data_IF_248045329893
#
_entry.id   IF_248045329893
#
_cell.length_a   1.000
_cell.length_b   1.000
_cell.length_c   1.000
_cell.angle_alpha   90.00
_cell.angle_beta   90.00
_cell.angle_gamma   90.00
#
_symmetry.space_group_name_H-M   'P 1'
#
loop_
_entity.id
_entity.type
_entity.pdbx_description
1 polymer ?
#
# COMPACT_ATOMS: atom_id res chain seq x y z
N UNK A 1 -80.83 15.04 22.80
CA UNK A 1 -81.51 13.75 23.69
C UNK A 1 -80.38 13.30 23.82
N UNK A 2 -80.26 12.85 25.22
CA UNK A 2 -81.03 12.31 26.42
C UNK A 2 -80.16 11.28 26.91
N UNK A 3 -79.60 11.66 28.21
CA UNK A 3 -80.04 11.38 29.37
C UNK A 3 -79.65 10.34 30.26
N UNK A 4 -78.98 10.50 30.86
CA UNK A 4 -78.97 9.74 32.15
C UNK A 4 -78.49 8.86 32.33
N UNK A 5 -78.35 7.97 33.67
CA UNK A 5 -78.61 8.41 35.34
C UNK A 5 -77.82 7.23 36.46
N UNK A 6 -76.65 7.80 37.26
CA UNK A 6 -76.94 7.45 38.84
C UNK A 6 -76.77 6.13 38.98
N UNK A 7 -75.92 6.14 39.80
CA UNK A 7 -75.95 6.12 41.34
C UNK A 7 -75.73 4.57 42.00
N UNK A 8 -75.52 4.14 43.50
CA UNK A 8 -74.75 4.48 44.22
C UNK A 8 -74.53 3.71 45.05
N UNK A 9 -72.98 3.66 45.66
CA UNK A 9 -72.85 3.89 47.30
C UNK A 9 -73.24 2.69 47.93
N UNK A 10 -72.10 2.91 49.07
CA UNK A 10 -71.98 2.69 50.54
C UNK A 10 -71.33 1.16 50.89
N UNK A 11 -70.02 1.78 51.43
CA UNK A 11 -69.90 1.64 52.69
C UNK A 11 -69.68 0.23 53.50
N UNK A 12 -68.61 -0.08 54.50
CA UNK A 12 -68.07 -0.22 55.74
C UNK A 12 -66.75 -1.06 55.68
N UNK A 13 -66.31 -0.06 56.75
CA UNK A 13 -65.03 -0.48 57.72
C UNK A 13 -64.57 -1.41 57.74
N UNK A 14 -63.18 -1.26 58.61
CA UNK A 14 -62.10 -1.98 59.07
C UNK A 14 -62.70 -2.99 60.26
N UNK A 15 -61.74 -3.98 60.75
CA UNK A 15 -61.11 -3.20 61.55
C UNK A 15 -58.87 -4.19 61.36
N UNK A 16 -58.46 -3.34 62.29
CA UNK A 16 -57.05 -3.93 62.41
C UNK A 16 -56.18 -5.54 62.48
N UNK A 17 -55.13 -5.94 62.19
CA UNK A 17 -54.49 -7.24 62.79
C UNK A 17 -53.14 -6.95 62.63
N UNK A 18 -52.64 -6.53 63.53
CA UNK A 18 -51.11 -6.59 64.07
C UNK A 18 -49.85 -7.01 63.38
N UNK A 19 -48.78 -6.36 62.94
CA UNK A 19 -47.28 -6.47 62.54
C UNK A 19 -46.79 -8.09 62.88
N UNK A 20 -46.08 -8.53 61.60
CA UNK A 20 -45.03 -9.41 61.80
C UNK A 20 -43.88 -9.02 60.54
N UNK A 21 -42.32 -8.01 61.46
CA UNK A 21 -41.56 -7.83 60.71
C UNK A 21 -40.97 -9.57 60.43
N UNK A 22 -40.76 -9.79 59.29
CA UNK A 22 -39.34 -10.66 58.78
C UNK A 22 -38.68 -10.26 57.86
N UNK A 23 -37.58 -9.77 58.67
CA UNK A 23 -36.25 -9.39 57.98
C UNK A 23 -35.36 -9.92 56.81
N UNK A 24 -35.90 -10.01 55.62
CA UNK A 24 -35.09 -10.56 54.56
C UNK A 24 -33.55 -10.29 54.10
N UNK A 25 -32.59 -10.13 55.09
CA UNK A 25 -31.56 -10.00 54.85
C UNK A 25 -30.50 -10.92 54.11
N UNK A 26 -30.56 -11.12 52.61
CA UNK A 26 -30.03 -11.86 52.20
C UNK A 26 -30.16 -11.57 50.41
N UNK A 27 -30.00 -10.49 50.37
CA UNK A 27 -30.43 -10.27 48.45
C UNK A 27 -28.92 -8.81 48.41
N UNK A 28 -27.85 -8.70 49.25
CA UNK A 28 -26.64 -7.63 48.88
C UNK A 28 -25.73 -7.91 48.69
N UNK A 29 -25.43 -9.48 48.75
CA UNK A 29 -23.86 -10.04 48.27
C UNK A 29 -23.98 -10.45 47.14
N UNK A 30 -24.83 -11.31 46.65
CA UNK A 30 -25.73 -11.47 44.66
C UNK A 30 -25.45 -9.90 44.05
N UNK A 31 -25.61 -9.03 44.57
CA UNK A 31 -26.32 -8.03 43.42
C UNK A 31 -24.63 -7.42 43.05
N UNK A 32 -23.57 -6.99 44.45
CA UNK A 32 -22.56 -6.51 44.79
C UNK A 32 -21.31 -7.74 43.92
N UNK A 33 -21.05 -9.10 43.31
CA UNK A 33 -20.79 -9.87 43.07
C UNK A 33 -21.20 -10.13 41.15
N UNK A 34 -22.11 -9.69 41.42
CA UNK A 34 -22.77 -9.31 39.50
C UNK A 34 -22.17 -8.34 39.07
N UNK A 35 -22.04 -6.81 40.22
CA UNK A 35 -21.56 -5.63 39.89
C UNK A 35 -19.87 -6.04 39.28
N UNK A 36 -19.50 -6.83 40.32
CA UNK A 36 -17.95 -7.14 40.02
C UNK A 36 -17.80 -8.13 38.97
N UNK A 37 -18.72 -9.10 38.65
CA UNK A 37 -18.40 -9.80 37.41
C UNK A 37 -17.87 -9.16 36.28
N UNK A 38 -19.04 -7.94 36.23
CA UNK A 38 -19.00 -7.02 34.43
C UNK A 38 -17.86 -6.36 34.58
N UNK A 39 -17.10 -5.72 35.64
CA UNK A 39 -16.12 -5.16 35.41
C UNK A 39 -14.77 -5.81 34.97
N UNK A 40 -14.96 -6.79 34.85
CA UNK A 40 -13.76 -8.00 34.43
C UNK A 40 -13.62 -8.78 32.94
N UNK A 41 -14.76 -7.96 32.33
CA UNK A 41 -14.86 -8.14 30.71
C UNK A 41 -14.19 -6.84 29.46
N UNK A 42 -13.23 -7.03 29.16
CA UNK A 42 -12.31 -6.71 27.46
C UNK A 42 -11.45 -5.70 27.95
N UNK A 43 -10.33 -6.21 28.74
CA UNK A 43 -8.95 -5.96 27.75
C UNK A 43 -9.03 -7.27 26.78
N UNK A 44 -9.90 -7.12 26.02
CA UNK A 44 -9.97 -7.79 24.45
C UNK A 44 -7.98 -6.85 24.12
N UNK A 45 -6.96 -7.69 24.51
CA UNK A 45 -6.10 -7.18 24.01
C UNK A 45 -6.11 -7.05 22.19
N UNK A 46 -6.04 -6.11 22.03
CA UNK A 46 -5.97 -5.61 20.36
C UNK A 46 -4.86 -6.77 20.08
N UNK A 47 -5.15 -7.68 18.63
CA UNK A 47 -4.17 -8.48 17.99
C UNK A 47 -2.77 -7.38 17.68
N UNK A 48 -1.69 -7.97 18.11
CA UNK A 48 -0.88 -7.15 17.85
C UNK A 48 -0.47 -6.81 16.52
N UNK A 49 -1.23 -5.61 16.17
CA UNK A 49 -0.74 -4.97 14.64
C UNK A 49 0.28 -6.02 13.64
N UNK A 50 0.05 -6.49 12.92
CA UNK A 50 0.74 -7.28 11.92
C UNK A 50 2.55 -6.51 11.17
N UNK A 51 3.23 -6.29 11.47
CA UNK A 51 4.43 -5.45 11.24
C UNK A 51 4.54 -5.91 9.75
N UNK A 52 4.07 -6.82 8.84
CA UNK A 52 4.18 -7.40 7.36
C UNK A 52 3.98 -5.92 6.41
N UNK A 53 4.77 -6.21 5.71
CA UNK A 53 4.76 -5.71 4.44
C UNK A 53 4.65 -6.40 3.09
N UNK A 54 3.41 -7.25 2.88
CA UNK A 54 3.80 -8.03 2.23
C UNK A 54 3.41 -7.76 0.55
N UNK A 55 3.59 -6.39 -0.01
CA UNK A 55 3.55 -6.19 -1.25
C UNK A 55 3.91 -4.56 -1.48
N UNK A 56 3.89 -4.20 -2.57
CA UNK A 56 4.42 -2.97 -2.85
C UNK A 56 3.65 -1.60 -2.16
N UNK A 57 4.21 -1.02 -1.48
CA UNK A 57 3.95 0.13 -0.64
C UNK A 57 3.41 -0.84 0.64
N UNK A 58 3.32 -1.56 1.21
CA UNK A 58 2.58 -2.56 2.14
C UNK A 58 1.31 -2.46 2.19
N UNK A 59 0.57 -3.05 3.36
CA UNK A 59 -0.35 -3.57 3.50
C UNK A 59 -1.63 -2.64 2.41
N UNK A 60 -2.12 -1.55 2.64
CA UNK A 60 -2.66 -0.71 1.88
C UNK A 60 -1.92 -0.37 0.60
N UNK A 61 -0.72 -0.64 0.20
CA UNK A 61 -0.15 0.08 -1.52
C UNK A 61 -0.02 1.98 -1.28
N UNK A 62 -0.16 1.99 0.17
CA UNK A 62 0.17 3.61 1.11
C UNK A 62 1.68 4.36 1.26
N UNK A 63 2.46 3.53 0.83
CA UNK A 63 3.74 3.48 2.00
C UNK A 63 3.81 3.96 3.45
N UNK A 64 2.69 3.63 4.12
CA UNK A 64 2.49 3.59 5.46
C UNK A 64 2.80 2.76 6.03
N UNK A 65 4.04 2.09 7.27
CA UNK A 65 3.83 1.37 8.07
C UNK A 65 2.84 2.29 9.37
N UNK A 66 2.22 0.89 9.58
CA UNK A 66 2.13 0.62 11.39
C UNK A 66 2.61 0.68 12.35
N UNK A 67 3.61 1.03 12.81
CA UNK A 67 4.64 0.63 13.45
C UNK A 67 5.08 2.13 14.41
N UNK A 68 4.80 1.55 15.44
CA UNK A 68 5.46 2.66 16.27
C UNK A 68 6.71 1.99 17.02
N UNK A 69 7.34 3.26 17.83
CA UNK A 69 8.17 2.82 18.75
C UNK A 69 9.49 2.62 18.25
N UNK A 70 9.40 3.50 16.96
CA UNK A 70 10.60 3.33 16.48
C UNK A 70 11.71 5.07 17.11
N UNK A 71 13.31 4.38 16.83
CA UNK A 71 14.21 6.03 16.42
C UNK A 71 13.64 7.55 15.91
N UNK A 72 13.59 7.83 17.02
CA UNK A 72 13.30 9.48 16.65
C UNK A 72 13.96 10.29 15.62
N UNK A 73 15.27 9.86 15.99
CA UNK A 73 16.46 10.36 15.60
C UNK A 73 17.50 9.35 15.25
N UNK A 74 18.52 9.38 14.17
CA UNK A 74 20.11 8.40 13.84
C UNK A 74 20.60 9.43 14.16
N UNK A 75 21.76 7.98 14.69
CA UNK A 75 23.17 8.62 15.04
C UNK A 75 23.91 8.97 13.81
N UNK A 76 24.91 9.73 13.58
CA UNK A 76 25.29 10.29 12.30
C UNK A 76 26.00 9.19 11.62
N UNK A 77 26.62 7.80 11.91
CA UNK A 77 26.52 6.78 10.94
C UNK A 77 25.53 5.59 10.71
N UNK A 78 24.15 6.66 10.70
CA UNK A 78 23.01 5.87 10.34
C UNK A 78 22.57 5.06 11.56
N UNK A 79 20.90 4.27 11.76
CA UNK A 79 21.10 3.03 12.53
C UNK A 79 21.81 2.15 12.48
N UNK A 80 21.86 1.77 13.48
CA UNK A 80 22.63 -0.23 13.35
C UNK A 80 22.38 -1.00 12.65
N UNK A 81 23.50 -1.73 11.58
CA UNK A 81 23.14 -2.31 10.42
C UNK A 81 22.40 -4.07 11.51
N UNK A 82 21.74 -4.73 11.17
CA UNK A 82 21.10 -5.87 11.11
C UNK A 82 22.14 -7.00 10.69
N UNK A 83 21.50 -7.05 9.29
CA UNK A 83 22.75 -8.05 8.46
C UNK A 83 22.38 -7.25 7.10
N UNK A 84 23.06 -7.62 6.12
CA UNK A 84 23.28 -7.22 4.64
C UNK A 84 23.90 -8.47 3.77
N UNK A 85 22.68 -8.86 2.42
CA UNK A 85 22.89 -9.97 2.10
C UNK A 85 23.07 -9.54 0.29
N UNK A 86 24.11 -10.13 -0.14
CA UNK A 86 24.56 -9.74 -1.50
C UNK A 86 24.17 -10.75 -2.69
N UNK A 87 24.27 -10.26 -3.64
CA UNK A 87 24.02 -11.37 -4.95
C UNK A 87 22.68 -11.71 -4.66
N UNK A 88 21.55 -10.82 -4.78
CA UNK A 88 20.42 -10.97 -4.89
C UNK A 88 20.21 -10.68 -6.42
N UNK A 89 20.97 -10.69 -7.41
CA UNK A 89 20.44 -10.05 -8.57
C UNK A 89 20.07 -8.67 -8.62
N UNK A 90 20.52 -7.93 -9.92
CA UNK A 90 20.50 -6.79 -9.99
C UNK A 90 18.68 -6.32 -10.79
N UNK A 91 18.31 -5.54 -9.67
CA UNK A 91 16.55 -4.72 -10.10
C UNK A 91 16.29 -3.92 -9.16
N UNK A 92 15.24 -2.92 -9.41
CA UNK A 92 15.12 -1.82 -8.90
C UNK A 92 13.57 -1.95 -8.22
N UNK A 93 12.96 -3.32 -8.13
CA UNK A 93 11.77 -3.68 -6.99
C UNK A 93 11.80 -3.43 -5.58
N UNK A 94 10.99 -3.45 -4.78
CA UNK A 94 11.26 -3.44 -3.33
C UNK A 94 10.95 -4.73 -3.09
N UNK A 95 10.66 -4.66 -1.51
CA UNK A 95 10.67 -6.17 -0.90
C UNK A 95 9.37 -5.99 -0.44
N UNK A 96 9.13 -7.15 -0.62
CA UNK A 96 7.71 -7.93 0.11
C UNK A 96 8.48 -8.92 1.57
N UNK A 97 7.47 -8.21 2.50
CA UNK A 97 8.13 -9.39 4.25
C UNK A 97 6.29 -9.51 4.47
N UNK A 98 6.69 -11.05 5.11
CA UNK A 98 5.89 -11.37 5.37
C UNK A 98 6.20 -12.71 6.55
N UNK A 99 5.70 -12.46 7.86
CA UNK A 99 6.40 -13.21 9.04
C UNK A 99 7.48 -13.46 8.87
N UNK A 100 8.07 -14.58 8.86
CA UNK A 100 9.61 -14.97 8.82
C UNK A 100 10.77 -14.74 7.69
N UNK A 101 10.08 -14.25 6.34
CA UNK A 101 10.32 -13.90 5.03
C UNK A 101 10.32 -12.87 5.25
N UNK A 102 11.24 -12.34 3.94
CA UNK A 102 11.66 -11.20 2.99
C UNK A 102 11.82 -11.78 1.38
N UNK A 103 11.00 -11.15 0.72
CA UNK A 103 10.78 -11.57 -0.87
C UNK A 103 11.45 -10.63 -1.54
N UNK A 104 12.24 -10.76 -3.01
CA UNK A 104 12.91 -9.87 -3.34
C UNK A 104 12.94 -10.13 -4.84
N UNK A 105 13.18 -9.75 -6.17
CA UNK A 105 12.89 -9.74 -7.49
C UNK A 105 14.66 -9.88 -7.72
N UNK A 106 14.83 -10.46 -8.68
CA UNK A 106 16.47 -9.75 -9.16
C UNK A 106 17.13 -10.41 -10.80
N UNK A 107 18.04 -9.54 -11.74
CA UNK A 107 18.52 -10.15 -12.44
C UNK A 107 19.88 -11.00 -12.05
N UNK A 108 19.82 -12.30 -12.37
CA UNK A 108 21.30 -13.41 -11.95
C UNK A 108 21.14 -14.08 -13.61
N UNK A 109 22.55 -13.89 -14.40
CA UNK A 109 22.97 -14.80 -14.69
C UNK A 109 21.75 -14.57 -16.13
N UNK A 110 21.59 -13.79 -16.46
CA UNK A 110 20.14 -13.71 -17.87
C UNK A 110 19.31 -14.10 -17.17
N UNK A 111 18.55 -14.62 -16.30
CA UNK A 111 17.42 -14.66 -15.57
C UNK A 111 16.94 -13.54 -14.83
N UNK A 112 15.71 -13.64 -14.73
CA UNK A 112 14.81 -12.91 -13.95
C UNK A 112 14.51 -13.85 -12.69
N UNK A 113 14.89 -14.10 -11.77
CA UNK A 113 14.81 -14.75 -10.01
C UNK A 113 14.26 -14.08 -9.18
N UNK A 114 13.30 -14.73 -8.40
CA UNK A 114 13.06 -14.26 -6.90
C UNK A 114 13.12 -15.20 -5.90
N UNK A 115 13.70 -14.45 -5.08
CA UNK A 115 14.32 -15.10 -3.42
C UNK A 115 13.53 -14.79 -2.77
N UNK A 116 13.52 -15.49 -1.36
CA UNK A 116 12.84 -15.67 -0.29
C UNK A 116 14.25 -15.85 0.65
N UNK A 117 14.53 -15.25 1.76
CA UNK A 117 15.13 -15.00 2.52
C UNK A 117 15.23 -14.82 4.08
N UNK A 118 15.72 -15.29 4.95
CA UNK A 118 15.26 -15.14 6.36
C UNK A 118 15.33 -13.95 6.97
N UNK A 119 13.74 -13.41 7.13
CA UNK A 119 13.82 -12.19 8.07
C UNK A 119 14.85 -11.66 9.38
N UNK A 120 14.83 -12.69 10.13
CA UNK A 120 16.00 -12.63 10.98
C UNK A 120 17.54 -12.33 10.99
N UNK A 121 18.13 -13.00 10.01
CA UNK A 121 19.60 -12.62 9.68
C UNK A 121 19.86 -12.82 7.96
N UNK A 122 19.09 -12.50 7.46
CA UNK A 122 18.77 -12.04 5.97
C UNK A 122 19.58 -13.23 4.76
N UNK A 123 19.72 -14.24 5.46
CA UNK A 123 20.07 -16.04 4.79
C UNK A 123 18.96 -16.33 3.30
N UNK A 124 19.59 -16.79 2.60
CA UNK A 124 18.91 -17.22 1.26
C UNK A 124 18.12 -18.53 1.98
N UNK A 125 16.62 -18.49 1.53
CA UNK A 125 16.27 -19.92 2.36
C UNK A 125 16.14 -20.65 0.49
N UNK A 126 15.47 -19.59 -0.58
CA UNK A 126 15.25 -19.81 -1.60
C UNK A 126 15.70 -19.15 -3.16
N UNK A 127 15.54 -19.91 -4.11
CA UNK A 127 14.92 -18.61 -5.18
C UNK A 127 15.16 -19.78 -6.32
N UNK A 128 13.62 -18.85 -6.95
CA UNK A 128 12.89 -19.31 -8.16
C UNK A 128 13.67 -18.53 -9.46
N UNK A 129 13.70 -19.47 -10.95
CA UNK A 129 13.92 -18.44 -11.76
C UNK A 129 12.15 -18.35 -12.45
N UNK A 130 12.08 -17.08 -12.62
CA UNK A 130 10.76 -16.95 -13.52
C UNK A 130 10.35 -16.75 -14.88
N UNK A 131 11.94 -16.87 -15.07
CA UNK A 131 12.40 -16.43 -16.67
C UNK A 131 12.87 -15.86 -17.36
N UNK A 132 13.31 -15.65 -18.68
CA UNK A 132 14.47 -14.72 -19.13
C UNK A 132 14.50 -13.24 -18.72
N UNK A 133 15.40 -12.97 -18.57
CA UNK A 133 15.42 -11.45 -18.22
C UNK A 133 15.90 -10.47 -19.17
N UNK A 134 15.38 -9.19 -19.90
CA UNK A 134 15.72 -8.34 -20.70
C UNK A 134 16.75 -7.22 -19.83
N UNK A 135 17.91 -7.10 -20.90
CA UNK A 135 18.62 -5.57 -19.89
C UNK A 135 17.76 -4.14 -21.18
N UNK A 136 18.11 -3.76 -20.48
CA UNK A 136 17.39 -2.20 -20.66
C UNK A 136 18.46 -1.00 -20.51
N UNK A 137 18.49 -0.14 -21.50
CA UNK A 137 19.67 0.85 -21.09
C UNK A 137 19.53 1.89 -20.21
N UNK A 138 17.78 1.52 -19.19
CA UNK A 138 17.69 2.04 -17.68
C UNK A 138 18.02 1.49 -17.13
N UNK A 139 18.70 0.61 -17.14
CA UNK A 139 19.06 -0.46 -15.84
C UNK A 139 18.49 -1.71 -16.22
N UNK A 140 19.43 -2.89 -15.63
CA UNK A 140 19.14 -4.53 -15.64
C UNK A 140 17.90 -4.70 -14.59
N UNK A 141 17.59 -5.61 -15.00
CA UNK A 141 16.61 -6.83 -14.37
C UNK A 141 14.81 -6.21 -13.79
N UNK A 142 14.52 -6.97 -13.10
CA UNK A 142 13.07 -6.56 -12.51
C UNK A 142 12.54 -5.40 -11.51
N UNK A 143 11.75 -4.65 -11.72
CA UNK A 143 11.37 -3.87 -11.12
C UNK A 143 10.23 -3.63 -10.21
N UNK A 144 9.23 -5.20 -10.74
CA UNK A 144 7.95 -5.03 -10.08
C UNK A 144 8.19 -5.59 -8.14
N UNK A 145 7.56 -5.10 -7.32
CA UNK A 145 8.02 -6.39 -6.01
C UNK A 145 6.81 -6.98 -6.06
N UNK A 146 7.41 -8.31 -5.21
CA UNK A 146 6.49 -9.36 -4.74
C UNK A 146 5.13 -9.28 -4.22
N UNK A 147 4.24 -9.84 -4.41
CA UNK A 147 2.84 -9.51 -3.52
C UNK A 147 2.88 -10.96 -2.74
N UNK A 148 2.83 -11.09 -1.41
CA UNK A 148 2.65 -12.02 -0.75
C UNK A 148 0.80 -12.34 -0.03
N UNK A 149 0.38 -12.85 -0.60
CA UNK A 149 -1.03 -13.17 -0.21
C UNK A 149 -1.84 -15.12 0.53
N UNK A 150 -1.35 -15.20 2.00
CA UNK A 150 -1.27 -16.16 2.28
C UNK A 150 -0.41 -17.23 2.11
N UNK A 151 -0.25 -18.33 1.82
CA UNK A 151 0.62 -19.61 1.11
C UNK A 151 1.45 -19.28 -0.18
N UNK A 152 0.51 -17.55 -1.15
CA UNK A 152 1.51 -18.15 -2.46
C UNK A 152 1.76 -16.20 -2.46
N UNK A 153 2.74 -16.36 -3.59
CA UNK A 153 3.45 -15.15 -3.79
C UNK A 153 3.33 -15.07 -5.26
N UNK A 154 3.22 -13.68 -5.51
CA UNK A 154 3.14 -13.33 -6.76
C UNK A 154 4.15 -12.41 -7.43
N UNK A 155 4.40 -12.77 -8.59
CA UNK A 155 5.82 -11.90 -9.33
C UNK A 155 5.52 -11.71 -10.27
N UNK A 156 5.83 -10.65 -10.58
CA UNK A 156 5.80 -10.09 -12.55
C UNK A 156 7.01 -9.51 -12.34
N UNK A 157 7.46 -9.85 -13.63
CA UNK A 157 9.13 -10.19 -14.07
C UNK A 157 8.70 -8.63 -15.63
N UNK A 158 9.88 -7.92 -15.89
CA UNK A 158 10.27 -7.04 -16.40
C UNK A 158 9.66 -7.27 -18.15
N UNK A 159 9.66 -8.82 -18.33
CA UNK A 159 9.07 -9.11 -19.26
C UNK A 159 7.90 -9.90 -19.69
N UNK A 160 7.28 -9.52 -18.59
CA UNK A 160 5.57 -9.67 -18.74
C UNK A 160 4.99 -11.09 -17.84
N UNK A 161 6.04 -12.11 -17.80
CA UNK A 161 5.78 -13.41 -16.76
C UNK A 161 5.74 -13.06 -15.35
N UNK A 162 4.49 -13.30 -15.67
CA UNK A 162 3.46 -13.26 -14.21
C UNK A 162 3.06 -15.12 -13.73
N UNK A 163 3.97 -15.65 -12.22
CA UNK A 163 3.92 -16.28 -11.86
C UNK A 163 3.11 -16.05 -10.34
N UNK A 164 2.93 -17.58 -10.12
CA UNK A 164 2.35 -17.88 -8.76
C UNK A 164 3.07 -18.90 -8.04
N UNK A 165 3.37 -18.50 -6.98
CA UNK A 165 4.67 -19.37 -6.31
C UNK A 165 3.96 -19.92 -4.79
N UNK A 166 4.72 -20.96 -4.45
CA UNK A 166 4.51 -21.52 -2.77
C UNK A 166 5.26 -20.94 -1.85
N UNK A 167 4.99 -19.56 -0.75
CA UNK A 167 5.97 -18.91 -0.13
C UNK A 167 6.58 -20.04 0.73
N UNK A 168 6.49 -21.31 0.61
CA UNK A 168 7.12 -21.67 1.68
C UNK A 168 8.27 -22.59 1.11
N UNK A 169 8.64 -22.68 -0.41
CA UNK A 169 9.68 -23.41 -1.35
C UNK A 169 9.74 -22.85 -2.77
N UNK A 170 8.90 -22.30 -2.89
CA UNK A 170 9.03 -21.19 -3.79
C UNK A 170 8.88 -22.45 -5.23
N UNK A 171 7.98 -23.38 -4.97
CA UNK A 171 7.62 -24.24 -5.97
C UNK A 171 6.18 -23.09 -6.62
N UNK A 172 6.09 -23.35 -8.53
CA UNK A 172 5.57 -22.56 -9.36
C UNK A 172 4.00 -23.19 -9.49
N UNK A 173 2.88 -23.04 -9.14
CA UNK A 173 1.86 -23.21 -8.86
C UNK A 173 1.01 -22.57 -10.67
N UNK A 174 1.37 -21.56 -10.64
CA UNK A 174 0.83 -21.45 -12.08
C UNK A 174 1.76 -20.33 -12.48
N UNK A 175 1.89 -20.09 -14.01
CA UNK A 175 2.54 -19.09 -14.60
C UNK A 175 1.91 -18.44 -15.89
N UNK A 176 2.35 -17.49 -16.63
CA UNK A 176 1.53 -16.80 -17.89
C UNK A 176 2.59 -15.54 -18.30
N UNK A 177 2.53 -15.51 -19.48
CA UNK A 177 3.12 -14.20 -19.77
C UNK A 177 1.81 -12.98 -20.13
N UNK A 178 1.69 -12.07 -19.47
CA UNK A 178 0.71 -11.15 -19.62
C UNK A 178 0.61 -10.35 -21.09
N UNK A 179 1.81 -10.21 -21.44
CA UNK A 179 1.93 -9.70 -23.01
C UNK A 179 1.42 -11.11 -23.93
N UNK A 180 2.00 -11.44 -24.12
CA UNK A 180 1.61 -12.52 -24.88
C UNK A 180 0.21 -12.72 -24.89
N UNK A 181 -0.41 -13.75 -23.66
CA UNK A 181 -1.73 -13.93 -23.60
C UNK A 181 -3.00 -12.81 -23.85
N UNK A 182 -2.35 -11.86 -23.23
CA UNK A 182 -3.57 -10.86 -23.57
C UNK A 182 -3.24 -9.65 -25.44
N UNK A 183 -2.35 -10.25 -25.92
CA UNK A 183 -1.52 -9.17 -27.06
C UNK A 183 -1.17 -7.58 -26.18
N UNK A 184 -0.55 -7.73 -25.37
CA UNK A 184 0.49 -6.40 -24.81
C UNK A 184 1.69 -6.52 -25.77
N UNK A 185 1.96 -5.39 -25.70
CA UNK A 185 3.85 -4.70 -25.93
C UNK A 185 4.38 -4.19 -24.80
N UNK A 186 5.14 -4.37 -24.66
CA UNK A 186 6.26 -4.04 -23.75
C UNK A 186 6.92 -2.80 -23.84
N UNK A 187 7.12 -1.82 -22.13
CA UNK A 187 7.02 -0.76 -22.52
C UNK A 187 8.42 0.13 -22.83
N UNK A 188 8.87 1.17 -23.27
CA UNK A 188 10.26 1.35 -23.60
C UNK A 188 11.34 1.19 -21.90
N UNK A 189 10.44 0.91 -21.06
CA UNK A 189 11.47 0.80 -19.77
C UNK A 189 11.30 -0.45 -19.39
N UNK A 190 10.46 -1.19 -19.54
CA UNK A 190 9.79 -2.85 -19.13
C UNK A 190 8.66 -2.69 -18.31
N UNK A 191 8.02 -3.66 -18.25
CA UNK A 191 7.04 -3.60 -17.19
C UNK A 191 7.69 -3.73 -16.15
N UNK A 192 7.02 -3.30 -15.35
CA UNK A 192 7.44 -1.90 -13.59
C UNK A 192 6.40 -2.52 -12.61
N UNK A 193 4.80 -2.58 -13.05
CA UNK A 193 4.14 -2.64 -12.07
C UNK A 193 4.10 -3.99 -10.89
N UNK A 194 4.09 -3.66 -9.58
CA UNK A 194 4.03 -5.58 -8.47
C UNK A 194 2.24 -5.32 -8.51
N UNK A 195 1.73 -6.47 -9.23
CA UNK A 195 0.73 -7.67 -9.31
C UNK A 195 -0.64 -7.19 -7.94
N UNK A 196 -1.62 -6.61 -8.26
CA UNK A 196 -2.46 -6.34 -7.18
C UNK A 196 -3.24 -7.54 -7.02
N UNK A 197 -3.30 -8.20 -5.71
CA UNK A 197 -4.43 -9.10 -5.16
C UNK A 197 -5.20 -8.50 -4.78
N UNK A 198 -7.10 -8.99 -4.84
CA UNK A 198 -7.65 -8.38 -4.30
C UNK A 198 -8.68 -9.66 -4.05
N UNK A 199 -9.41 -9.59 -3.46
CA UNK A 199 -10.43 -10.97 -2.83
C UNK A 199 -10.01 -12.58 -3.45
N UNK A 200 -10.05 -13.25 -4.42
CA UNK A 200 -9.86 -14.07 -5.52
C UNK A 200 -9.23 -13.66 -6.63
N UNK A 201 -8.87 -12.60 -6.96
CA UNK A 201 -7.93 -12.32 -8.31
C UNK A 201 -6.78 -11.46 -8.17
N UNK A 202 -6.09 -11.69 -9.10
CA UNK A 202 -4.71 -10.56 -9.89
C UNK A 202 -4.81 -9.99 -10.65
N UNK A 203 -4.80 -8.59 -10.60
CA UNK A 203 -4.98 -7.69 -11.50
C UNK A 203 -3.94 -7.33 -11.67
N UNK A 204 -3.44 -7.14 -13.20
CA UNK A 204 -2.37 -6.70 -13.99
C UNK A 204 -3.02 -5.75 -15.07
N UNK A 205 -1.86 -5.00 -15.49
CA UNK A 205 -1.85 -3.80 -16.60
C UNK A 205 -1.30 -4.41 -17.73
N UNK A 206 -1.31 -5.46 -18.68
CA UNK A 206 -0.65 -5.75 -19.77
C UNK A 206 -1.14 -4.59 -21.31
N UNK A 207 -1.81 -4.00 -21.19
CA UNK A 207 -1.50 -2.68 -22.35
C UNK A 207 -2.36 -2.94 -23.21
N UNK A 208 -2.64 -1.93 -23.81
CA UNK A 208 -3.29 -1.75 -25.13
C UNK A 208 -4.26 -2.48 -25.70
N UNK A 209 -4.65 -3.07 -26.77
CA UNK A 209 -6.42 -3.14 -27.49
C UNK A 209 -6.72 -4.61 -27.23
N UNK A 210 -5.99 -5.21 -26.57
CA UNK A 210 -6.72 -6.88 -25.95
C UNK A 210 -7.01 -6.74 -24.58
N UNK A 211 -6.07 -6.30 -23.84
CA UNK A 211 -6.89 -5.91 -22.35
C UNK A 211 -5.87 -4.59 -21.92
N UNK A 212 -6.27 -3.33 -22.05
CA UNK A 212 -5.33 -2.07 -20.48
C UNK A 212 -5.25 -2.98 -19.60
N UNK A 213 -6.12 -3.53 -18.82
CA UNK A 213 -5.91 -4.07 -18.09
C UNK A 213 -6.86 -6.02 -17.39
N UNK A 214 -6.35 -6.58 -16.44
CA UNK A 214 -7.23 -7.89 -16.45
C UNK A 214 -6.76 -8.12 -15.37
N UNK A 215 -7.44 -9.56 -15.15
CA UNK A 215 -7.44 -9.96 -13.86
C UNK A 215 -8.00 -11.39 -14.04
N UNK A 216 -7.02 -12.33 -13.26
CA UNK A 216 -7.40 -13.58 -13.39
C UNK A 216 -7.23 -14.33 -11.64
N UNK A 217 -7.83 -15.59 -11.70
CA UNK A 217 -7.92 -16.06 -10.74
C UNK A 217 -6.92 -16.30 -9.93
N UNK A 218 -6.57 -15.46 -8.64
CA UNK A 218 -5.38 -16.12 -8.32
C UNK A 218 -4.81 -17.34 -7.84
N UNK A 219 -5.36 -18.75 -7.83
CA UNK A 219 -5.15 -19.94 -7.31
C UNK A 219 -5.12 -20.98 -8.95
N UNK A 220 -5.17 -20.43 -9.87
CA UNK A 220 -5.59 -21.19 -10.98
C UNK A 220 -5.12 -20.34 -11.90
N UNK A 221 -4.48 -19.08 -12.31
CA UNK A 221 -4.15 -18.26 -12.91
C UNK A 221 -5.09 -17.82 -14.77
N UNK A 222 -6.47 -18.24 -14.36
CA UNK A 222 -7.26 -18.13 -15.50
C UNK A 222 -8.01 -16.93 -15.24
N UNK A 223 -7.87 -16.48 -16.40
CA UNK A 223 -8.83 -14.75 -16.79
C UNK A 223 -9.85 -14.79 -16.45
N UNK A 224 -10.35 -13.66 -15.54
CA UNK A 224 -11.95 -13.77 -14.99
C UNK A 224 -12.45 -12.89 -15.59
N UNK A 225 -11.41 -11.27 -16.22
CA UNK A 225 -11.79 -10.39 -16.66
C UNK A 225 -10.94 -9.98 -17.47
N UNK A 226 -11.06 -8.85 -18.83
CA UNK A 226 -10.56 -8.10 -18.98
C UNK A 226 -11.16 -6.96 -19.31
N UNK A 227 -10.38 -5.92 -19.38
CA UNK A 227 -11.30 -4.33 -19.34
C UNK A 227 -11.08 -4.23 -21.04
N UNK A 228 -11.91 -4.05 -22.04
CA UNK A 228 -12.27 -3.99 -23.28
C UNK A 228 -12.22 -2.29 -24.02
N UNK A 229 -12.67 -1.57 -22.81
CA UNK A 229 -12.82 -0.17 -23.13
C UNK A 229 -11.53 0.53 -22.70
N UNK A 230 -10.55 -0.01 -22.26
CA UNK A 230 -9.28 0.96 -21.87
C UNK A 230 -8.15 -0.15 -22.27
N UNK A 231 -8.31 0.51 -23.76
CA UNK A 231 -6.83 0.23 -25.07
C UNK A 231 -5.38 0.82 -25.00
N UNK A 232 -5.20 1.70 -23.84
CA UNK A 232 -4.05 2.46 -23.62
C UNK A 232 -2.86 1.17 -23.19
N UNK A 233 -1.63 1.41 -23.59
CA UNK A 233 -0.44 1.24 -23.48
C UNK A 233 0.09 1.28 -21.51
N UNK A 234 0.21 -0.24 -21.10
CA UNK A 234 0.40 -0.11 -19.84
C UNK A 234 1.45 0.88 -19.42
N UNK A 235 1.22 1.79 -18.30
CA UNK A 235 1.96 2.62 -17.26
C UNK A 235 3.13 1.83 -16.62
N UNK A 236 4.04 2.73 -15.88
CA UNK A 236 4.91 1.66 -14.86
C UNK A 236 4.44 2.01 -13.60
N UNK A 237 3.37 2.74 -13.22
CA UNK A 237 2.45 2.75 -12.03
C UNK A 237 1.87 1.50 -11.32
N UNK A 238 2.04 0.53 -10.54
CA UNK A 238 1.07 -0.43 -9.80
C UNK A 238 -0.14 0.21 -9.19
N UNK A 239 -1.01 -0.56 -9.74
CA UNK A 239 -2.65 -0.10 -9.22
C UNK A 239 -2.94 -0.43 -7.84
N UNK A 240 -3.75 0.42 -6.90
CA UNK A 240 -4.32 0.05 -5.98
C UNK A 240 -5.83 -0.27 -6.19
N UNK A 241 -6.44 -0.37 -4.86
CA UNK A 241 -7.89 -0.67 -5.03
C UNK A 241 -8.55 -0.45 -3.74
N UNK A 242 -9.79 0.28 -3.71
CA UNK A 242 -10.18 0.77 -2.78
C UNK A 242 -12.03 0.71 -2.91
N UNK A 243 -12.76 0.85 -1.75
CA UNK A 243 -13.79 1.16 -1.93
C UNK A 243 -14.73 2.28 -2.35
N UNK A 244 -15.27 2.53 -3.20
CA UNK A 244 -16.06 3.90 -3.38
C UNK A 244 -17.16 4.26 -3.19
N UNK A 245 -17.93 4.55 -1.95
CA UNK A 245 -19.40 4.60 -1.59
C UNK A 245 -19.81 2.97 -2.34
N UNK A 246 -19.61 1.95 -1.92
CA UNK A 246 -19.61 0.54 -2.10
C UNK A 246 -19.92 0.22 -3.31
N UNK A 247 -18.82 0.85 -4.44
CA UNK A 247 -18.13 -0.01 -5.95
C UNK A 247 -16.33 -0.04 -5.57
N UNK A 248 -16.24 -0.98 -5.39
CA UNK A 248 -14.96 -1.80 -5.42
C UNK A 248 -14.04 -1.41 -6.68
N UNK A 249 -13.08 -0.58 -6.81
CA UNK A 249 -12.81 0.12 -7.83
C UNK A 249 -11.17 0.05 -7.94
N UNK A 250 -10.90 -0.26 -9.05
CA UNK A 250 -9.24 -0.50 -8.89
C UNK A 250 -8.80 0.70 -9.84
N UNK A 251 -7.76 1.35 -9.43
CA UNK A 251 -6.87 2.74 -10.39
C UNK A 251 -5.65 3.04 -10.18
N UNK A 252 -5.38 3.51 -11.04
CA UNK A 252 -3.42 3.09 -11.85
C UNK A 252 -3.28 4.35 -12.72
N UNK A 253 -2.24 4.90 -13.16
CA UNK A 253 -1.60 5.30 -14.22
C UNK A 253 -1.57 4.43 -15.59
N UNK A 254 -1.89 4.84 -16.59
CA UNK A 254 -1.28 4.42 -17.88
C UNK A 254 -0.70 4.89 -18.66
N UNK A 255 -0.40 5.24 -20.04
CA UNK A 255 1.19 5.44 -20.63
C UNK A 255 -0.37 7.01 -20.94
N UNK A 256 -1.32 7.00 -20.58
CA UNK A 256 -2.46 7.99 -21.35
C UNK A 256 -3.22 9.26 -20.62
N UNK A 257 -3.27 8.22 -19.24
CA UNK A 257 -4.32 8.60 -18.02
C UNK A 257 -3.96 8.21 -16.73
N UNK A 258 -5.03 8.43 -15.78
CA UNK A 258 -5.32 7.99 -14.53
C UNK A 258 -6.47 7.80 -14.48
N UNK A 259 -6.70 6.36 -14.35
CA UNK A 259 -7.64 5.84 -15.13
C UNK A 259 -8.50 4.98 -13.63
N UNK A 260 -9.82 4.43 -13.30
CA UNK A 260 -10.68 3.84 -12.33
C UNK A 260 -11.18 3.16 -13.12
N UNK A 261 -11.24 1.90 -13.22
CA UNK A 261 -12.10 0.23 -13.42
C UNK A 261 -12.93 -0.46 -12.32
N UNK A 262 -13.64 -1.14 -12.51
CA UNK A 262 -14.60 -1.92 -11.85
C UNK A 262 -14.11 -2.88 -11.12
N UNK A 263 -13.85 -3.12 -10.05
CA UNK A 263 -12.98 -4.79 -9.77
C UNK A 263 -13.71 -5.72 -10.29
N UNK A 264 -14.90 -5.63 -10.42
CA UNK A 264 -15.94 -6.99 -10.55
C UNK A 264 -15.88 -7.42 -11.98
N UNK A 265 -15.16 -6.72 -13.19
CA UNK A 265 -15.67 -6.97 -14.66
C UNK A 265 -14.75 -6.14 -15.05
N UNK A 266 -13.99 -5.87 -14.36
CA UNK A 266 -13.21 -4.38 -14.99
C UNK A 266 -13.45 -3.10 -16.39
N UNK A 267 -14.99 -3.01 -15.82
CA UNK A 267 -15.93 -2.04 -16.59
C UNK A 267 -14.70 -0.57 -16.56
N UNK A 268 -14.54 0.14 -17.38
CA UNK A 268 -13.72 1.20 -17.09
C UNK A 268 -14.72 2.39 -16.92
N UNK A 269 -14.54 2.98 -15.45
CA UNK A 269 -15.45 3.73 -15.01
C UNK A 269 -15.09 5.19 -15.12
N UNK A 270 -13.72 5.96 -15.36
CA UNK A 270 -13.45 7.30 -15.61
C UNK A 270 -11.67 7.14 -16.21
N UNK A 271 -11.49 8.19 -17.32
CA UNK A 271 -10.17 8.70 -17.75
C UNK A 271 -10.17 10.23 -17.62
N UNK A 272 -8.55 10.37 -16.34
CA UNK A 272 -8.57 11.63 -16.81
C UNK A 272 -7.06 11.87 -17.28
N UNK A 273 -6.82 12.48 -18.66
CA UNK A 273 -5.40 12.29 -19.29
C UNK A 273 -4.30 13.34 -18.76
N UNK A 274 -5.10 14.66 -18.27
CA UNK A 274 -4.31 15.49 -17.46
C UNK A 274 -3.16 15.44 -16.83
N UNK A 275 -2.97 14.39 -16.16
CA UNK A 275 -1.78 13.58 -15.17
C UNK A 275 -0.85 12.86 -15.99
N UNK A 276 -1.40 12.19 -17.59
CA UNK A 276 0.05 11.63 -18.22
C UNK A 276 0.90 12.70 -18.56
N UNK A 277 1.68 11.99 -19.10
CA UNK A 277 2.96 12.25 -20.20
C UNK A 277 3.12 11.52 -20.92
N UNK A 278 3.96 11.63 -21.96
CA UNK A 278 4.31 10.72 -23.36
C UNK A 278 5.90 9.97 -23.07
N UNK A 279 6.79 10.51 -21.45
CA UNK A 279 7.63 9.22 -21.18
C UNK A 279 7.19 8.52 -20.33
N UNK A 280 6.67 9.01 -19.34
CA UNK A 280 7.01 7.59 -18.26
C UNK A 280 5.50 8.20 -16.90
N UNK A 281 4.76 7.64 -16.99
CA UNK A 281 3.67 7.66 -16.05
C UNK A 281 3.74 6.41 -14.88
N UNK A 282 4.64 6.65 -13.87
CA UNK A 282 5.08 5.57 -12.77
C UNK A 282 4.69 5.79 -11.44
N UNK A 283 3.73 7.52 -10.80
CA UNK A 283 3.25 6.95 -9.27
C UNK A 283 2.32 6.26 -8.83
N UNK A 284 2.13 5.69 -8.06
CA UNK A 284 0.70 4.86 -7.69
C UNK A 284 -0.19 6.15 -7.43
N UNK A 285 -1.05 6.06 -7.20
CA UNK A 285 -2.06 6.82 -6.48
C UNK A 285 -2.43 6.62 -5.53
N UNK A 286 -2.72 7.96 -4.74
CA UNK A 286 -3.04 8.40 -3.57
C UNK A 286 -4.55 8.39 -3.14
N UNK A 287 -5.40 6.99 -2.53
CA UNK A 287 -6.56 7.51 -2.61
C UNK A 287 -6.85 7.71 -0.57
N UNK A 288 -7.66 8.56 -0.84
CA UNK A 288 -8.16 8.82 0.42
C UNK A 288 -9.91 9.81 0.66
N UNK A 289 -10.70 9.41 1.72
CA UNK A 289 -11.81 10.10 1.41
C UNK A 289 -12.88 10.21 0.23
N UNK A 290 -12.92 9.07 -0.60
CA UNK A 290 -13.55 9.29 -1.86
C UNK A 290 -12.41 9.74 -2.92
N UNK A 291 -11.52 10.37 -2.74
CA UNK A 291 -10.70 11.09 -3.60
C UNK A 291 -9.43 10.16 -4.05
N UNK A 292 -9.10 10.59 -5.39
CA UNK A 292 -7.29 9.28 -6.01
C UNK A 292 -6.94 11.01 -6.53
N UNK A 293 -5.84 11.17 -6.13
CA UNK A 293 -4.49 11.90 -6.41
C UNK A 293 -3.61 11.12 -7.13
N UNK A 294 -3.35 11.80 -8.12
CA UNK A 294 -2.38 11.42 -9.43
C UNK A 294 -1.27 12.42 -9.79
N UNK A 295 -0.64 11.79 -10.19
CA UNK A 295 0.85 12.85 -10.24
C UNK A 295 2.15 11.90 -11.38
N UNK A 296 2.31 12.63 -12.08
CA UNK A 296 3.16 12.54 -13.17
C UNK A 296 4.64 13.30 -13.09
N UNK A 297 5.73 13.03 -13.27
CA UNK A 297 6.80 13.76 -14.13
C UNK A 297 6.78 15.05 -15.49
N UNK A 298 7.98 14.90 -15.83
CA UNK A 298 8.22 15.43 -17.27
C UNK A 298 7.05 16.96 -17.32
N UNK A 299 7.25 17.61 -16.65
CA UNK A 299 6.56 18.93 -16.82
C UNK A 299 4.84 18.92 -16.01
N UNK A 300 4.53 17.73 -16.23
CA UNK A 300 3.13 17.53 -16.03
C UNK A 300 2.60 18.21 -14.60
N UNK A 301 2.50 17.35 -13.43
CA UNK A 301 2.22 17.78 -12.32
C UNK A 301 0.80 16.22 -11.86
N UNK A 302 -0.09 16.72 -11.13
CA UNK A 302 -1.05 15.83 -10.21
C UNK A 302 -2.28 16.63 -10.52
N UNK A 303 -3.04 15.93 -10.08
CA UNK A 303 -4.73 16.27 -9.82
C UNK A 303 -5.01 15.46 -8.84
N UNK A 304 -5.97 16.17 -8.64
CA UNK A 304 -7.31 15.83 -6.87
C UNK A 304 -8.56 15.25 -8.21
N UNK A 305 -9.06 14.51 -8.12
CA UNK A 305 -10.12 13.75 -8.19
C UNK A 305 -11.55 13.49 -7.14
N UNK A 306 -12.55 13.93 -7.08
CA UNK A 306 -13.18 13.12 -6.64
C UNK A 306 -13.97 12.15 -6.84
N UNK A 307 -14.56 11.33 -6.49
CA UNK A 307 -15.14 10.16 -6.99
C UNK A 307 -16.27 9.84 -6.40
N UNK A 308 -17.54 9.49 -7.42
CA UNK A 308 -18.78 9.65 -6.71
C UNK A 308 -19.58 8.50 -7.36
N UNK A 309 -20.14 7.39 -6.28
CA UNK A 309 -20.86 6.29 -7.09
C UNK A 309 -22.24 6.57 -7.00
N UNK A 310 -23.17 5.82 -8.36
CA UNK A 310 -24.22 6.14 -8.40
C UNK A 310 -24.76 5.14 -9.14
N UNK A 311 -25.76 4.23 -8.63
CA UNK A 311 -25.88 2.65 -9.57
C UNK A 311 -25.02 1.89 -9.91
N UNK A 312 -23.81 1.69 -9.60
CA UNK A 312 -23.03 0.77 -9.49
C UNK A 312 -21.55 1.49 -10.57
N UNK A 313 -21.95 2.61 -10.47
CA UNK A 313 -21.12 3.35 -11.72
C UNK A 313 -20.02 4.59 -10.54
N UNK A 314 -18.65 4.64 -10.72
CA UNK A 314 -17.77 5.43 -10.64
C UNK A 314 -17.80 6.63 -11.32
N UNK A 315 -18.20 8.16 -10.94
CA UNK A 315 -17.64 9.45 -11.96
C UNK A 315 -16.81 10.00 -11.14
N UNK A 316 -15.77 10.52 -11.91
CA UNK A 316 -14.38 11.39 -11.21
C UNK A 316 -14.58 13.01 -11.65
N UNK A 317 -14.53 14.06 -10.96
CA UNK A 317 -14.39 15.42 -10.61
C UNK A 317 -12.73 16.02 -10.59
N UNK A 318 -12.50 16.62 -11.30
CA UNK A 318 -11.18 17.33 -10.83
C UNK A 318 -11.68 18.52 -9.92
N UNK A 319 -10.84 18.56 -8.76
CA UNK A 319 -11.20 19.19 -7.66
C UNK A 319 -9.77 20.56 -7.80
N UNK A 320 -8.82 19.53 -7.96
CA UNK A 320 -7.39 20.81 -8.35
C UNK A 320 -6.45 19.81 -9.56
N UNK A 321 -6.09 21.09 -10.02
CA UNK A 321 -4.31 20.48 -11.21
C UNK A 321 -3.39 21.13 -10.35
N UNK A 322 -2.16 20.52 -10.28
CA UNK A 322 -1.08 21.62 -9.73
C UNK A 322 -0.22 20.60 -10.17
N UNK A 323 1.23 21.78 -10.36
CA UNK A 323 2.38 21.55 -11.03
C UNK A 323 3.60 21.37 -9.76
N UNK A 324 2.75 21.32 -8.52
CA UNK A 324 4.14 21.31 -7.40
C UNK A 324 3.81 19.84 -6.67
N UNK A 325 3.76 19.12 -7.74
CA UNK A 325 4.04 17.65 -7.09
C UNK A 325 3.85 16.66 -8.48
N UNK A 326 4.95 16.74 -9.29
CA UNK A 326 5.35 16.56 -10.27
C UNK A 326 6.39 15.12 -10.03
N UNK A 327 5.74 14.17 -9.53
CA UNK A 327 6.25 12.66 -8.59
C UNK A 327 6.61 12.04 -10.05
N UNK A 328 8.19 11.99 -9.73
CA UNK A 328 8.41 10.60 -10.51
C UNK A 328 8.27 8.72 -10.48
N UNK A 329 9.33 8.37 -9.76
CA UNK A 329 9.57 7.12 -9.10
C UNK A 329 9.11 6.81 -7.69
N UNK A 330 9.62 8.15 -6.78
CA UNK A 330 9.91 8.02 -5.58
C UNK A 330 7.99 7.72 -4.81
N UNK A 331 7.35 7.92 -5.50
CA UNK A 331 6.16 7.42 -4.93
C UNK A 331 5.44 8.88 -3.55
N UNK A 332 3.96 9.05 -3.05
CA UNK A 332 3.73 9.97 -2.23
C UNK A 332 2.94 9.15 -1.01
N UNK A 333 3.36 9.86 -0.20
CA UNK A 333 2.69 9.55 1.49
C UNK A 333 1.62 10.79 1.52
N UNK A 334 0.08 9.97 2.20
CA UNK A 334 -0.94 11.06 2.75
C UNK A 334 -0.58 10.47 4.11
N UNK A 335 -0.29 11.23 5.29
CA UNK A 335 -0.45 11.31 6.79
C UNK A 335 -1.22 13.05 6.99
N UNK A 336 -2.40 12.67 8.23
CA UNK A 336 -2.95 13.46 8.72
C UNK A 336 -3.12 14.84 7.29
N UNK A 337 -4.10 14.38 6.83
CA UNK A 337 -4.29 15.48 5.37
C UNK A 337 -3.24 16.21 4.53
N UNK A 338 -2.02 15.37 4.76
CA UNK A 338 -1.08 16.40 3.84
C UNK A 338 -0.40 15.06 3.01
N UNK A 339 -0.38 15.54 1.98
CA UNK A 339 0.81 14.89 1.03
C UNK A 339 2.32 15.35 1.18
N UNK A 340 2.71 13.77 1.19
CA UNK A 340 4.38 14.07 1.19
C UNK A 340 4.99 13.47 0.04
N UNK A 341 5.78 13.63 -1.46
CA UNK A 341 6.75 13.03 -1.90
C UNK A 341 7.47 14.54 -2.52
N UNK A 342 8.46 14.00 -3.77
CA UNK A 342 9.40 14.67 -4.44
C UNK A 342 8.46 14.83 -5.44
N UNK A 343 8.69 16.44 -5.58
CA UNK A 343 8.56 17.00 -6.74
C UNK A 343 9.80 16.92 -8.00
N UNK A 344 10.02 15.90 -8.51
CA UNK A 344 10.86 15.95 -9.44
C UNK A 344 12.10 15.61 -7.83
N UNK A 345 12.90 16.66 -7.78
CA UNK A 345 14.35 16.67 -6.75
C UNK A 345 13.81 17.16 -5.85
N UNK A 346 12.68 17.43 -5.55
CA UNK A 346 12.20 18.28 -4.39
C UNK A 346 11.21 17.75 -3.46
N UNK A 347 11.55 17.01 -1.69
CA UNK A 347 10.89 16.90 -1.14
C UNK A 347 9.59 17.90 -1.01
N UNK A 348 8.41 18.06 -1.05
CA UNK A 348 7.24 19.02 -1.06
C UNK A 348 6.03 17.98 0.13
N UNK A 349 5.93 19.17 0.61
CA UNK A 349 4.52 18.80 1.08
C UNK A 349 3.48 19.96 0.67
N UNK A 350 2.48 18.96 0.36
CA UNK A 350 1.07 19.66 0.05
C UNK A 350 -0.31 19.51 1.02
N UNK A 351 -1.07 20.11 1.48
CA UNK A 351 -2.16 20.17 1.78
C UNK A 351 -3.32 19.04 0.88
N UNK A 352 -3.74 18.04 1.40
CA UNK A 352 -4.14 16.91 0.35
C UNK A 352 -6.17 17.54 -0.67
N UNK A 353 -5.94 18.15 0.44
CA UNK A 353 -7.80 18.78 -0.14
C UNK A 353 -7.73 20.40 -0.87
N UNK A 354 -6.58 20.99 -0.84
CA UNK A 354 -6.46 21.70 -1.62
C UNK A 354 -5.43 22.23 -2.65
N UNK A 355 -4.07 21.30 -2.57
CA UNK A 355 -2.77 21.46 -3.62
C UNK A 355 -2.33 22.72 -2.73
N UNK A 356 -2.16 23.19 -1.68
CA UNK A 356 -1.85 24.53 -1.07
C UNK A 356 -0.28 23.70 -0.87
N UNK A 357 0.63 24.03 -0.89
CA UNK A 357 2.54 23.91 -0.53
C UNK A 357 2.68 24.63 0.69
N UNK A 358 2.76 23.21 1.27
CA UNK A 358 2.66 23.78 2.79
C UNK A 358 4.44 24.53 3.07
N UNK A 359 5.20 23.73 2.45
CA UNK A 359 6.62 23.53 2.06
C UNK A 359 7.58 22.81 1.12
N UNK A 360 8.90 23.32 1.04
CA UNK A 360 9.71 22.27 -0.29
C UNK A 360 10.74 22.95 0.46
N UNK A 361 11.83 21.28 0.91
CA UNK A 361 13.38 21.14 1.02
C UNK A 361 14.28 20.47 -0.03
N UNK A 362 14.92 20.37 -0.79
CA UNK A 362 15.77 19.75 -1.22
C UNK A 362 16.24 18.34 -0.60
N UNK A 363 16.02 18.00 0.55
CA UNK A 363 16.45 16.88 1.70
C UNK A 363 17.50 15.87 1.28
N UNK A 364 17.51 14.74 1.00
CA UNK A 364 18.30 13.89 0.24
C UNK A 364 18.43 14.34 -1.15
N UNK A 365 17.40 15.00 -1.85
CA UNK A 365 17.37 15.01 -3.49
C UNK A 365 16.50 13.89 -4.33
N UNK A 366 16.60 13.92 -5.48
CA UNK A 366 15.74 12.93 -5.81
C UNK A 366 15.76 11.66 -5.62
N UNK A 367 14.63 11.22 -5.20
CA UNK A 367 14.27 9.55 -4.15
C UNK A 367 13.07 8.84 -3.94
N UNK A 368 12.84 8.09 -3.70
CA UNK A 368 11.67 7.05 -2.69
C UNK A 368 11.57 7.61 -1.40
N UNK A 369 10.65 7.15 -0.92
CA UNK A 369 10.09 7.71 0.68
C UNK A 369 8.83 6.42 1.28
N UNK A 370 8.88 6.17 2.16
CA UNK A 370 7.78 5.79 2.82
C UNK A 370 8.09 6.60 4.21
N UNK A 371 6.29 5.92 5.37
CA UNK A 371 6.33 6.80 6.65
C UNK A 371 5.63 5.76 7.78
N UNK A 372 6.81 5.94 8.63
CA UNK A 372 6.26 5.29 9.94
C UNK A 372 6.53 6.06 10.90
N UNK A 373 5.53 6.19 12.31
CA UNK A 373 5.66 6.55 13.33
C UNK A 373 6.40 7.93 13.44
N UNK A 374 5.40 9.12 12.80
CA UNK A 374 5.76 10.23 12.43
C UNK A 374 6.73 11.00 11.66
N UNK A 375 7.55 9.61 10.71
CA UNK A 375 8.83 10.13 10.14
C UNK A 375 8.36 9.36 8.77
N UNK A 376 9.43 10.49 8.06
CA UNK A 376 9.74 10.16 6.62
C UNK A 376 10.82 9.26 6.31
N UNK A 377 11.07 8.06 5.87
CA UNK A 377 12.09 7.49 5.49
C UNK A 377 12.58 7.71 4.18
N UNK A 378 13.83 8.11 4.18
CA UNK A 378 13.77 8.79 2.68
C UNK A 378 14.78 8.16 2.07
N UNK A 379 15.31 7.78 0.66
CA UNK A 379 16.02 7.19 -0.11
C UNK A 379 16.27 7.67 -1.51
N UNK A 380 17.62 8.48 -1.38
CA UNK A 380 17.78 9.16 -2.40
C UNK A 380 18.46 8.38 -3.75
N UNK A 381 18.60 8.74 -5.74
CA UNK A 381 18.88 8.05 -6.61
C UNK A 381 20.53 8.31 -6.09
N UNK A 382 20.86 8.88 -5.34
CA UNK A 382 22.59 9.12 -4.98
C UNK A 382 23.21 8.15 -3.49
N UNK A 383 21.82 7.27 -3.60
CA UNK A 383 22.51 6.51 -2.41
C UNK A 383 22.53 7.12 -0.66
N UNK A 384 22.00 8.02 -0.77
CA UNK A 384 21.64 8.79 0.53
C UNK A 384 20.60 7.91 1.18
N UNK A 385 20.62 8.12 2.08
CA UNK A 385 19.34 7.54 3.23
C UNK A 385 19.01 8.75 4.11
N UNK A 386 17.70 9.24 4.32
CA UNK A 386 17.37 10.28 5.29
C UNK A 386 16.11 9.86 6.21
N UNK A 387 16.00 10.46 7.20
CA UNK A 387 15.10 10.47 7.94
C UNK A 387 14.36 11.80 8.50
N UNK A 388 13.09 12.16 8.03
CA UNK A 388 12.55 13.62 8.23
C UNK A 388 11.75 13.41 9.18
N UNK A 389 11.29 14.52 9.74
CA UNK A 389 9.43 14.92 10.39
C UNK A 389 8.43 15.06 9.26
N UNK A 390 7.62 14.00 9.78
CA UNK A 390 6.27 14.04 9.05
C UNK A 390 5.95 15.27 9.35
N UNK A 391 5.49 16.12 9.07
CA UNK A 391 5.12 17.77 9.54
C UNK A 391 4.80 18.46 8.12
N UNK A 392 3.69 19.41 8.23
CA UNK A 392 3.54 20.41 7.61
C UNK A 392 4.12 21.60 7.84
N UNK A 393 4.43 22.16 9.02
CA UNK A 393 5.08 23.04 9.82
C UNK A 393 6.71 23.35 9.09
N UNK A 394 7.70 22.28 8.92
CA UNK A 394 8.15 23.24 7.82
C UNK A 394 9.31 21.35 7.57
N UNK A 395 10.31 21.42 6.86
CA UNK A 395 10.88 20.36 7.02
C UNK A 395 11.72 20.18 7.95
N UNK A 396 12.06 19.20 8.66
CA UNK A 396 13.07 18.73 9.55
C UNK A 396 14.00 17.52 9.73
N UNK A 397 15.35 17.50 9.60
CA UNK A 397 15.84 16.71 9.37
C UNK A 397 16.24 15.61 10.47
N UNK A 398 16.25 14.48 10.74
CA UNK A 398 16.49 13.90 11.80
C UNK A 398 17.26 12.54 11.74
N UNK A 399 18.07 12.67 10.79
CA UNK A 399 19.31 11.64 11.07
C UNK A 399 19.82 11.82 8.92
N UNK A 400 20.67 11.15 8.72
CA UNK A 400 21.46 10.67 6.93
C UNK A 400 22.65 10.03 7.57
N UNK A 401 22.59 9.15 6.67
CA UNK A 401 23.87 8.40 6.20
C UNK A 401 24.05 7.83 4.66
N UNK A 402 24.81 7.54 4.03
CA UNK A 402 24.77 6.95 2.87
C UNK A 402 25.22 5.86 2.68
N UNK A 403 24.77 4.90 1.62
CA UNK A 403 25.05 3.41 1.41
C UNK A 403 25.78 2.76 0.15
N UNK A 404 26.52 2.28 -0.08
CA UNK A 404 27.59 1.90 -1.19
C UNK A 404 27.08 1.94 -2.63
N UNK A 405 27.48 2.87 -3.52
CA UNK A 405 26.86 2.33 -4.87
C UNK A 405 27.37 1.53 -5.23
N UNK A 406 26.28 0.90 -6.13
CA UNK A 406 26.03 0.16 -7.02
C UNK A 406 26.03 0.27 -8.43
N UNK A 407 26.68 1.12 -8.86
CA UNK A 407 26.54 2.00 -10.58
C UNK A 407 25.47 2.19 -11.09
N UNK A 408 24.51 2.16 -10.52
CA UNK A 408 22.83 2.53 -11.27
C UNK A 408 21.93 3.07 -9.98
N UNK A 409 21.38 4.11 -9.89
CA UNK A 409 20.56 4.80 -9.17
C UNK A 409 19.52 3.93 -8.49
N UNK A 410 19.61 4.12 -6.67
CA UNK A 410 18.86 3.99 -6.06
C UNK A 410 17.30 3.92 -6.13
N UNK A 411 16.43 3.01 -6.88
CA UNK A 411 15.34 3.59 -7.32
C UNK A 411 13.90 2.39 -6.25
N UNK A 412 14.75 1.13 -5.55
CA UNK A 412 13.84 0.65 -4.87
C UNK A 412 13.37 1.41 -3.38
N UNK A 413 11.93 1.61 -2.73
CA UNK A 413 11.35 1.98 -2.07
C UNK A 413 11.78 1.51 -0.52
N UNK A 414 11.88 1.88 0.50
CA UNK A 414 12.24 2.00 1.34
C UNK A 414 11.64 0.93 2.29
N UNK A 415 11.52 0.20 3.18
CA UNK A 415 10.49 -0.64 3.98
C UNK A 415 10.58 -0.19 5.41
N UNK A 416 9.72 -0.40 6.36
CA UNK A 416 9.71 -0.26 7.41
C UNK A 416 9.06 -1.44 8.09
N UNK A 417 9.12 -2.07 8.48
CA UNK A 417 8.81 -3.59 9.20
C UNK A 417 9.71 -4.33 10.10
N UNK A 418 8.68 -4.84 11.24
CA UNK A 418 9.33 -5.38 12.25
C UNK A 418 9.88 -4.68 13.10
N UNK A 419 10.14 -3.24 13.29
CA UNK A 419 11.24 -2.21 14.01
C UNK A 419 12.75 -2.51 12.92
N UNK A 420 12.73 -2.70 11.84
CA UNK A 420 13.32 -2.73 10.85
C UNK A 420 13.14 -1.55 9.59
N UNK A 421 14.26 -0.97 9.13
CA UNK A 421 14.33 -0.61 7.69
C UNK A 421 14.74 -1.28 6.79
N UNK A 422 14.49 -1.85 5.77
CA UNK A 422 15.12 -2.34 4.65
C UNK A 422 15.64 -1.18 3.29
N UNK A 423 16.71 -1.21 2.98
CA UNK A 423 17.19 -0.46 2.29
C UNK A 423 17.82 -1.30 1.24
N UNK A 424 17.45 -1.32 0.18
CA UNK A 424 17.10 -2.15 -1.29
C UNK A 424 18.38 -1.63 -2.10
N UNK A 425 19.87 -1.66 -2.40
CA UNK A 425 20.28 -1.25 -3.61
C UNK A 425 20.95 -2.36 -5.04
N UNK A 426 20.01 -2.50 -6.11
CA UNK A 426 20.34 -3.01 -7.04
C UNK A 426 20.85 -4.91 -6.52
N UNK A 427 21.34 -5.41 -6.41
CA UNK A 427 21.57 -6.87 -5.97
C UNK A 427 22.30 -6.97 -4.68
N UNK A 428 21.82 -5.57 -3.69
CA UNK A 428 22.12 -5.73 -2.28
C UNK A 428 21.01 -5.29 -1.40
N UNK A 429 20.30 -5.81 -0.43
CA UNK A 429 19.36 -6.15 0.71
C UNK A 429 19.99 -5.83 1.98
N UNK A 430 19.96 -4.56 2.48
CA UNK A 430 20.29 -4.24 3.85
C UNK A 430 19.23 -4.11 4.62
N UNK A 431 19.22 -4.77 6.16
CA UNK A 431 18.28 -4.10 7.18
C UNK A 431 19.22 -3.76 8.26
N UNK A 432 18.26 -2.38 8.80
CA UNK A 432 19.01 -1.83 10.17
C UNK A 432 18.05 -1.50 11.18
N UNK A 433 18.77 -1.71 12.48
CA UNK A 433 17.33 -1.60 13.58
C UNK A 433 16.91 0.08 13.81
N UNK A 434 15.84 0.31 13.40
CA UNK A 434 15.30 1.10 13.79
C UNK A 434 14.15 1.33 15.00
N UNK A 435 13.93 0.16 15.60
CA UNK A 435 13.41 -0.03 17.07
C UNK A 435 14.02 1.04 17.96
N UNK A 436 13.29 1.36 18.80
CA UNK A 436 13.78 3.28 19.90
C UNK A 436 14.12 1.74 21.03
N UNK A 437 14.84 1.82 22.11
CA UNK A 437 15.41 0.57 23.27
C UNK A 437 14.36 1.00 23.95
#
# INVERSE_FOLDING_TARGET
>A
MGVTSHRDAESQRKPLGRLSLCVSVTLWPVVIFALLVSFVVSLAAQAPVSSDWPQWRGPGRSGLSPETGLLREWPASGPPRVWSTANLGAGFGSIAVRGDRVYVQGMRNSQSVVSALSRMDGKLLWVHNIGRAVENYQGPGPRGTPTVDDDRLYVLTENGDLACLRVQDGTVVWQRNILQDFGGRNIGWLISESPLVDGNQVVVTPGGRGAGMAALDKMTGKTIWTSKELSDQAGYASPIVADVQGVRTIMTLTSEAGVGVRASDGKLMWRHQAVANDTANIATPVFADNKVFYSSNYGTGGALLALRADAGEVRAQEVYFTREMQNHHGGLVLVNGYLYGFNNSILTCLEFATGKVMWRHRSVGKGSLAYADGRLYLVSENNVVGLAEATPAGYRELGRFTIADQGWPSWAHPVVSGGRLYVRNQGILTAYNVRAN
#
